data_IF_277951029035
#
_entry.id   IF_277951029035
#
_cell.length_a   1.000
_cell.length_b   1.000
_cell.length_c   1.000
_cell.angle_alpha   90.00
_cell.angle_beta   90.00
_cell.angle_gamma   90.00
#
_symmetry.space_group_name_H-M   'P 1'
#
loop_
_entity.id
_entity.type
_entity.pdbx_description
1 polymer ?
#
# COMPACT_ATOMS: atom_id res chain seq x y z
N UNK A 1 7.99 24.61 33.61
CA UNK A 1 6.05 24.39 32.95
C UNK A 1 6.36 25.10 31.26
N UNK A 2 7.05 25.93 30.97
CA UNK A 2 7.47 26.04 29.85
C UNK A 2 7.92 25.15 29.06
N UNK A 3 9.08 24.47 29.32
CA UNK A 3 9.39 23.29 29.15
C UNK A 3 9.16 21.78 28.55
N UNK A 4 8.17 21.22 29.81
CA UNK A 4 7.07 20.43 29.50
C UNK A 4 6.18 20.29 28.50
N UNK A 5 5.84 21.71 28.48
CA UNK A 5 4.72 21.92 26.82
C UNK A 5 5.47 21.80 25.36
N UNK A 6 6.66 22.39 25.77
CA UNK A 6 7.42 22.12 24.37
C UNK A 6 7.37 20.73 24.35
N UNK A 7 7.80 19.52 25.15
CA UNK A 7 8.13 18.00 25.07
C UNK A 7 7.12 17.81 24.89
N UNK A 8 5.50 17.95 25.08
CA UNK A 8 4.18 17.20 24.55
C UNK A 8 4.61 17.42 23.63
N UNK A 9 4.17 18.67 23.07
CA UNK A 9 3.72 19.35 21.26
C UNK A 9 4.91 18.40 20.79
N UNK A 10 5.97 18.49 20.98
CA UNK A 10 6.93 17.88 19.90
C UNK A 10 6.78 16.11 20.09
N UNK A 11 6.41 15.60 21.09
CA UNK A 11 6.04 14.24 21.07
C UNK A 11 4.78 14.34 19.58
N UNK A 12 3.68 15.30 20.69
CA UNK A 12 2.23 15.07 19.67
C UNK A 12 2.47 15.01 17.77
N UNK A 13 3.54 16.08 17.29
CA UNK A 13 4.14 16.07 16.00
C UNK A 13 4.46 14.78 15.47
N UNK A 14 5.32 14.32 16.37
CA UNK A 14 6.11 13.19 16.03
C UNK A 14 4.94 12.12 15.64
N UNK A 15 3.76 12.05 16.57
CA UNK A 15 3.16 10.46 16.59
C UNK A 15 2.22 10.69 15.08
N UNK A 16 2.14 12.03 14.92
CA UNK A 16 1.01 12.93 14.08
C UNK A 16 1.71 12.52 12.26
N UNK A 17 3.01 13.02 12.65
CA UNK A 17 3.93 12.44 11.42
C UNK A 17 3.76 10.65 10.99
N UNK A 18 3.92 10.12 11.50
CA UNK A 18 4.04 9.10 11.33
C UNK A 18 2.99 8.03 10.96
N UNK A 19 1.75 8.44 11.64
CA UNK A 19 0.58 8.24 11.14
C UNK A 19 0.07 8.06 10.16
N UNK A 20 0.31 9.18 9.22
CA UNK A 20 0.20 9.22 8.44
C UNK A 20 0.47 8.69 6.56
N UNK A 21 1.45 7.14 7.33
CA UNK A 21 2.09 6.26 6.30
C UNK A 21 1.27 5.41 6.51
N UNK A 22 0.49 4.85 7.07
CA UNK A 22 -0.95 3.72 7.24
C UNK A 22 -2.10 4.11 6.58
N UNK A 23 -2.34 5.36 5.83
CA UNK A 23 -3.45 5.84 5.45
C UNK A 23 -3.20 5.74 3.41
N UNK A 24 -2.85 4.58 3.36
CA UNK A 24 -3.32 4.36 2.02
C UNK A 24 -3.80 3.17 1.45
N UNK A 25 -5.12 3.64 1.99
CA UNK A 25 -5.87 2.73 0.63
C UNK A 25 -6.80 1.45 0.87
N UNK A 26 -7.78 1.34 1.37
CA UNK A 26 -8.58 -0.06 1.41
C UNK A 26 -8.78 -0.11 -0.13
N UNK A 27 -8.12 0.16 -1.26
CA UNK A 27 -8.13 -0.70 -2.69
C UNK A 27 -7.45 -2.14 -2.22
N UNK A 28 -8.82 -3.16 -1.75
CA UNK A 28 -8.39 -4.62 -1.74
C UNK A 28 -7.04 -4.39 -3.07
N UNK A 29 -5.96 -5.38 -2.24
CA UNK A 29 -4.46 -5.50 -3.07
C UNK A 29 -5.30 -6.82 -2.93
N UNK A 30 -5.47 -7.31 -5.08
CA UNK A 30 -5.16 -8.68 -5.22
C UNK A 30 -4.27 -8.51 -6.23
N UNK A 31 -3.40 -9.50 -5.67
CA UNK A 31 -1.95 -9.99 -5.89
C UNK A 31 -2.49 -11.37 -7.17
N UNK A 32 -2.66 -11.42 -8.16
CA UNK A 32 -3.09 -12.46 -9.53
C UNK A 32 -1.88 -13.55 -9.44
N UNK A 33 -1.99 -14.71 -9.68
CA UNK A 33 -1.14 -15.40 -9.64
C UNK A 33 -0.77 -15.61 -11.17
N UNK A 34 0.82 -15.55 -12.04
CA UNK A 34 0.81 -15.43 -13.28
C UNK A 34 2.06 -14.59 -13.15
N UNK A 35 2.62 -15.08 -13.99
CA UNK A 35 3.30 -13.45 -14.94
C UNK A 35 3.07 -12.39 -15.77
N UNK A 36 1.71 -12.94 -16.40
CA UNK A 36 1.65 -11.76 -16.95
C UNK A 36 0.23 -11.78 -16.80
N UNK A 37 -0.76 -10.37 -17.10
CA UNK A 37 -2.09 -10.76 -17.11
C UNK A 37 -2.96 -11.07 -17.92
N UNK A 38 -2.02 -11.76 -19.32
CA UNK A 38 -2.46 -12.59 -20.01
C UNK A 38 -2.57 -14.29 -19.55
N UNK A 39 -1.47 -14.30 -18.67
CA UNK A 39 -1.15 -15.67 -17.90
C UNK A 39 -2.03 -15.90 -16.75
N UNK A 40 -2.64 -14.69 -16.17
CA UNK A 40 -3.38 -14.81 -14.73
C UNK A 40 -4.73 -14.73 -15.20
N UNK A 41 -5.50 -15.09 -14.06
CA UNK A 41 -7.09 -15.77 -13.69
C UNK A 41 -7.54 -14.35 -14.13
N UNK A 42 -8.88 -13.60 -14.30
CA UNK A 42 -9.56 -12.98 -14.11
C UNK A 42 -9.71 -12.43 -12.99
N UNK A 43 -10.14 -11.30 -12.64
CA UNK A 43 -9.92 -10.24 -11.31
C UNK A 43 -11.53 -10.28 -10.95
N UNK A 44 -11.58 -10.71 -9.57
CA UNK A 44 -12.80 -10.55 -8.57
C UNK A 44 -14.28 -9.68 -9.30
N UNK A 45 -15.05 -9.31 -8.92
CA UNK A 45 -15.73 -8.09 -9.42
C UNK A 45 -15.63 -7.54 -10.67
N UNK A 46 -14.99 -7.82 -11.85
CA UNK A 46 -14.64 -7.46 -13.14
C UNK A 46 -13.80 -6.53 -13.25
N UNK A 47 -12.82 -6.43 -12.36
CA UNK A 47 -11.60 -5.63 -12.45
C UNK A 47 -10.89 -5.55 -13.34
N UNK A 48 -10.19 -4.55 -13.93
CA UNK A 48 -9.07 -4.60 -14.72
C UNK A 48 -7.93 -5.39 -14.45
N UNK A 49 -7.15 -5.92 -14.92
CA UNK A 49 -5.71 -6.61 -14.52
C UNK A 49 -4.92 -5.75 -15.28
N UNK A 50 -4.37 -5.05 -14.06
CA UNK A 50 -2.54 -4.35 -14.41
C UNK A 50 -1.70 -4.70 -13.72
N UNK A 51 -0.36 -4.59 -14.54
CA UNK A 51 0.67 -5.13 -14.17
C UNK A 51 1.53 -3.53 -13.31
N UNK A 52 1.35 -4.11 -12.26
CA UNK A 52 2.37 -3.23 -10.89
C UNK A 52 3.14 -3.85 -9.58
N UNK A 53 3.72 -2.72 -9.29
CA UNK A 53 4.81 -3.28 -8.54
C UNK A 53 4.49 -3.93 -7.40
N UNK A 54 4.88 -4.98 -6.49
CA UNK A 54 4.55 -5.81 -5.35
C UNK A 54 4.21 -4.69 -4.61
N UNK A 55 3.20 -4.96 -3.82
CA UNK A 55 3.26 -4.38 -2.38
C UNK A 55 3.44 -5.08 -1.28
N UNK A 56 4.79 -4.88 -0.35
CA UNK A 56 5.70 -5.98 0.15
C UNK A 56 5.36 -5.38 1.97
N UNK A 57 5.06 -6.36 2.47
CA UNK A 57 5.13 -6.23 4.20
C UNK A 57 6.16 -5.80 4.48
N UNK A 58 7.31 -6.45 4.48
CA UNK A 58 8.51 -6.55 4.65
C UNK A 58 9.67 -6.86 3.66
N UNK A 59 11.25 -6.21 3.70
CA UNK A 59 12.24 -6.70 3.42
C UNK A 59 12.65 -6.40 2.05
N UNK A 60 13.43 -7.21 1.30
CA UNK A 60 13.49 -6.36 -0.12
C UNK A 60 12.27 -6.87 -0.97
N UNK A 61 11.48 -5.60 -2.13
CA UNK A 61 10.55 -6.18 -2.83
C UNK A 61 11.66 -6.83 -3.97
N UNK A 62 10.59 -7.86 -5.00
CA UNK A 62 11.14 -7.41 -6.65
C UNK A 62 10.99 -5.87 -7.44
N UNK A 63 11.42 -5.23 -7.90
CA UNK A 63 11.12 -4.78 -8.71
C UNK A 63 10.29 -4.90 -9.92
N UNK A 64 10.40 -6.23 -9.96
CA UNK A 64 9.51 -6.60 -11.78
C UNK A 64 8.47 -6.19 -11.07
N UNK A 65 7.32 -6.09 -11.61
CA UNK A 65 5.82 -5.75 -12.10
C UNK A 65 4.94 -7.18 -11.94
N UNK A 66 4.08 -6.93 -11.37
CA UNK A 66 3.62 -8.62 -10.78
C UNK A 66 2.39 -8.13 -11.28
N UNK A 67 1.14 -9.05 -12.05
CA UNK A 67 -0.41 -8.93 -12.16
C UNK A 67 -1.20 -8.84 -10.82
N UNK A 68 -1.79 -7.49 -10.93
CA UNK A 68 -2.63 -7.19 -9.62
C UNK A 68 -3.96 -6.59 -10.31
N UNK A 69 -5.18 -6.92 -9.51
CA UNK A 69 -5.96 -6.30 -9.69
C UNK A 69 -6.34 -4.68 -9.49
N UNK A 70 -6.54 -4.00 -10.66
CA UNK A 70 -7.20 -2.72 -10.37
C UNK A 70 -8.01 -2.36 -9.78
N UNK A 71 -8.27 -0.72 -9.36
CA UNK A 71 -9.18 -0.07 -8.99
C UNK A 71 -10.66 -0.45 -9.37
N UNK A 72 -11.86 -0.96 -8.61
CA UNK A 72 -12.88 -1.15 -8.55
C UNK A 72 -13.61 0.46 -9.28
N UNK A 73 -14.47 -0.03 -10.22
CA UNK A 73 -15.05 0.74 -11.07
C UNK A 73 -16.09 1.52 -10.65
#
# INVERSE_FOLDING_TARGET
MKLTIALLMAVAVIVLSTAVMAADETDDYIHLPGKTCDDAPPCPDDRPCMMAPPRCNAGTCGTDPVPTCGPKP
#
